data_IF_545240619989
#
_entry.id   IF_545240619989
#
_cell.length_a   1.000
_cell.length_b   1.000
_cell.length_c   1.000
_cell.angle_alpha   90.00
_cell.angle_beta   90.00
_cell.angle_gamma   90.00
#
_symmetry.space_group_name_H-M   'P 1'
#
loop_
_entity.id
_entity.type
_entity.pdbx_description
1 polymer ?
#
# COMPACT_ATOMS: atom_id res chain seq x y z
N UNK A 1 11.17 -11.84 -8.90
CA UNK A 1 9.79 -11.79 -9.28
C UNK A 1 9.34 -10.84 -10.07
N UNK A 2 9.30 -10.25 -11.46
CA UNK A 2 9.16 -9.57 -12.36
C UNK A 2 7.39 -9.30 -13.00
N UNK A 3 6.94 -7.79 -12.74
CA UNK A 3 5.67 -7.85 -13.05
C UNK A 3 5.77 -6.57 -14.13
N UNK A 4 4.39 -7.17 -14.64
CA UNK A 4 4.94 -6.75 -16.19
C UNK A 4 3.85 -5.62 -16.48
N UNK A 5 2.43 -5.93 -15.92
CA UNK A 5 1.29 -4.60 -15.96
C UNK A 5 0.58 -4.56 -14.84
N UNK A 6 0.05 -3.27 -14.93
CA UNK A 6 -0.69 -2.72 -13.55
C UNK A 6 -2.60 -3.42 -13.84
N UNK A 7 -2.95 -3.26 -13.17
CA UNK A 7 -4.68 -3.42 -12.72
C UNK A 7 -5.19 -2.84 -12.09
N UNK A 8 -6.51 -1.54 -12.74
CA UNK A 8 -7.23 -1.18 -11.64
C UNK A 8 -7.60 -1.80 -10.77
N UNK A 9 -7.28 -0.50 -9.63
CA UNK A 9 -7.56 -0.79 -7.83
C UNK A 9 -8.51 -1.13 -7.35
N UNK A 10 -9.59 -0.82 -8.45
CA UNK A 10 -11.36 -1.56 -8.15
C UNK A 10 -11.26 -3.10 -8.00
N UNK A 11 -9.60 -3.73 -8.58
CA UNK A 11 -10.34 -5.19 -9.02
C UNK A 11 -9.84 -5.81 -7.65
N UNK A 12 -9.22 -4.95 -6.58
CA UNK A 12 -8.22 -5.32 -5.89
C UNK A 12 -9.14 -5.93 -4.15
N UNK A 13 -10.31 -5.44 -4.36
CA UNK A 13 -11.48 -5.98 -2.90
C UNK A 13 -11.13 -5.01 -2.27
N UNK A 14 -10.05 -3.48 -2.14
CA UNK A 14 -10.07 -2.81 -0.85
C UNK A 14 -10.98 -2.06 -0.57
N UNK A 15 -11.10 -1.44 0.78
CA UNK A 15 -12.34 -1.26 1.84
C UNK A 15 -11.98 0.70 0.72
N UNK A 16 -14.13 0.67 1.01
CA UNK A 16 -14.65 1.96 0.36
C UNK A 16 -13.49 3.23 0.90
N UNK A 17 -13.01 3.46 2.24
CA UNK A 17 -12.10 4.18 2.46
C UNK A 17 -10.93 4.29 1.81
N UNK A 18 -10.38 3.07 1.78
CA UNK A 18 -8.98 3.40 0.91
C UNK A 18 -9.49 3.81 -0.23
N UNK A 19 -10.12 2.88 -1.25
CA UNK A 19 -10.29 3.41 -2.11
C UNK A 19 -10.57 4.77 -2.73
N UNK A 20 -11.28 5.22 -1.82
CA UNK A 20 -11.60 6.87 -1.80
C UNK A 20 -9.96 7.65 -1.71
N UNK A 21 -9.56 7.07 -0.70
CA UNK A 21 -7.83 7.93 -0.58
C UNK A 21 -6.82 7.52 -2.11
N UNK A 22 -6.80 6.60 -2.19
CA UNK A 22 -6.63 6.26 -3.90
C UNK A 22 -7.01 7.06 -4.41
N UNK A 23 -8.28 6.94 -5.02
CA UNK A 23 -8.83 8.05 -6.12
C UNK A 23 -8.15 9.80 -6.06
N UNK A 24 -8.72 9.90 -4.41
CA UNK A 24 -8.19 11.38 -4.22
C UNK A 24 -6.77 11.57 -4.49
N UNK A 25 -5.96 11.07 -4.54
CA UNK A 25 -4.58 10.68 -5.15
C UNK A 25 -4.25 11.12 -6.67
N UNK A 26 -4.83 10.49 -7.79
CA UNK A 26 -5.41 10.83 -8.59
C UNK A 26 -5.20 9.24 -9.22
N UNK A 27 -5.11 8.01 -8.67
CA UNK A 27 -4.66 6.70 -9.22
C UNK A 27 -6.25 5.96 -9.64
N UNK A 28 -5.99 5.30 -10.51
CA UNK A 28 -7.28 4.67 -11.46
C UNK A 28 -6.45 3.22 -11.40
N UNK A 29 -5.44 3.55 -12.00
CA UNK A 29 -4.94 1.72 -12.23
C UNK A 29 -3.38 1.73 -11.67
N UNK A 30 -3.25 0.68 -10.97
CA UNK A 30 -2.21 0.42 -10.28
C UNK A 30 -0.68 0.32 -11.18
N UNK A 31 0.52 0.48 -10.89
CA UNK A 31 1.68 0.21 -11.19
C UNK A 31 1.68 -1.44 -11.26
N UNK A 32 2.83 -2.21 -12.03
CA UNK A 32 3.09 -3.45 -12.28
C UNK A 32 3.56 -3.85 -10.66
N UNK A 33 4.47 -3.48 -10.09
CA UNK A 33 4.64 -3.77 -8.79
C UNK A 33 3.25 -3.94 -7.55
N UNK A 34 2.66 -3.05 -7.73
CA UNK A 34 1.77 -2.80 -7.47
C UNK A 34 0.21 -4.11 -7.59
N UNK A 35 -0.18 -4.22 -8.75
CA UNK A 35 -0.89 -5.24 -8.75
C UNK A 35 -0.18 -6.46 -9.02
N UNK A 36 0.98 -6.52 -8.96
CA UNK A 36 1.93 -7.82 -8.33
C UNK A 36 1.62 -8.12 -6.71
N UNK A 37 2.14 -6.92 -5.99
CA UNK A 37 2.18 -7.14 -4.85
C UNK A 37 0.61 -7.17 -3.56
N UNK A 38 0.10 -6.44 -3.70
CA UNK A 38 -1.30 -6.18 -3.18
C UNK A 38 -2.49 -7.12 -3.35
N UNK A 39 -2.60 -8.17 -4.04
CA UNK A 39 -3.37 -9.41 -3.82
C UNK A 39 -2.77 -10.57 -3.10
N UNK A 40 -1.54 -10.93 -3.49
CA UNK A 40 -0.87 -12.69 -2.29
C UNK A 40 -0.40 -11.32 -1.15
N UNK A 41 -0.62 -9.58 -0.69
CA UNK A 41 -0.49 -9.83 0.71
C UNK A 41 -1.49 -9.21 1.53
N UNK A 42 -2.83 -9.32 0.53
CA UNK A 42 -4.07 -9.32 1.09
C UNK A 42 -4.49 -10.62 1.67
N UNK A 43 -4.27 -11.35 1.01
CA UNK A 43 -4.74 -12.45 1.14
C UNK A 43 -3.51 -13.51 2.23
N UNK A 44 -2.50 -12.95 2.78
CA UNK A 44 -1.78 -13.40 3.77
C UNK A 44 -0.06 -13.90 3.51
N UNK A 45 0.03 -13.54 2.08
CA UNK A 45 1.49 -14.46 2.03
C UNK A 45 2.41 -13.35 2.22
N UNK A 46 3.47 -14.01 2.04
CA UNK A 46 5.04 -13.15 1.86
C UNK A 46 5.01 -12.71 0.35
N UNK A 47 6.06 -11.73 0.04
CA UNK A 47 6.11 -11.17 -0.91
C UNK A 47 7.40 -10.55 -0.80
N UNK A 48 8.07 -11.22 -2.28
CA UNK A 48 9.42 -10.54 -2.42
C UNK A 48 9.28 -9.68 -4.15
N UNK A 49 9.63 -8.45 -3.88
CA UNK A 49 9.35 -7.75 -5.07
C UNK A 49 10.57 -6.97 -5.25
N UNK A 50 11.10 -6.94 -6.28
CA UNK A 50 12.23 -5.78 -7.16
C UNK A 50 11.61 -5.02 -8.10
N UNK A 51 11.90 -3.59 -7.83
CA UNK A 51 11.35 -2.66 -8.85
C UNK A 51 12.14 -1.42 -8.73
N UNK A 52 12.41 -0.55 -9.95
CA UNK A 52 13.20 0.89 -9.78
C UNK A 52 12.20 1.49 -8.83
N UNK A 53 13.01 2.88 -8.62
CA UNK A 53 12.19 3.44 -7.91
C UNK A 53 11.51 4.20 -8.58
N UNK A 54 10.25 5.02 -8.13
CA UNK A 54 9.23 5.69 -8.76
C UNK A 54 8.35 4.67 -9.30
N UNK A 55 8.45 3.42 -8.78
CA UNK A 55 7.27 2.37 -9.91
C UNK A 55 6.32 2.53 -8.78
N UNK A 56 5.60 3.08 -7.56
CA UNK A 56 4.74 2.89 -6.52
C UNK A 56 4.91 2.15 -5.80
N UNK A 57 6.25 1.40 -5.21
CA UNK A 57 6.69 0.50 -4.40
C UNK A 57 6.28 0.46 -3.07
N UNK A 58 6.13 1.97 -2.39
CA UNK A 58 5.64 2.04 -1.05
C UNK A 58 4.27 1.87 -1.26
N UNK A 59 3.37 2.11 -2.04
CA UNK A 59 1.74 2.13 -2.27
C UNK A 59 1.79 0.15 -1.94
N UNK A 60 2.91 -0.08 -2.93
CA UNK A 60 2.20 -1.81 -3.08
C UNK A 60 2.38 -2.37 -2.16
N UNK A 61 3.27 -2.41 -0.96
CA UNK A 61 3.28 -2.38 0.30
C UNK A 61 2.26 -2.01 1.05
N UNK A 62 2.26 -0.84 1.33
CA UNK A 62 1.45 0.30 2.18
C UNK A 62 -0.28 -0.12 2.13
N UNK A 63 -0.47 -0.27 1.28
CA UNK A 63 -2.04 -0.57 0.36
C UNK A 63 -2.55 -1.42 1.32
N UNK A 64 -1.65 -2.91 1.28
CA UNK A 64 -2.13 -4.03 2.08
C UNK A 64 -1.86 -4.52 3.41
N UNK A 65 -0.61 -3.66 3.90
CA UNK A 65 -0.91 -3.10 5.45
C UNK A 65 -2.02 -2.17 6.30
N UNK A 66 -2.10 -1.40 5.72
CA UNK A 66 -3.42 -0.23 5.68
C UNK A 66 -4.83 -1.02 6.17
N UNK A 67 -4.79 -2.29 5.30
CA UNK A 67 -6.00 -2.93 4.93
C UNK A 67 -6.48 -3.71 5.88
N UNK A 68 -5.32 -4.24 6.33
CA UNK A 68 -5.04 -5.14 7.73
C UNK A 68 -4.73 -4.85 9.01
N UNK A 69 -4.34 -3.50 9.07
CA UNK A 69 -4.30 -3.12 10.33
C UNK A 69 -5.37 -3.01 11.73
N UNK A 70 -5.49 -3.38 12.67
CA UNK A 70 -6.34 -3.23 13.62
C UNK A 70 -6.14 -1.84 13.60
N UNK A 71 -6.65 -0.68 14.10
CA UNK A 71 -6.66 0.83 15.05
C UNK A 71 -7.43 0.70 16.20
N UNK A 72 -7.72 -0.42 16.40
CA UNK A 72 -8.00 -0.72 17.92
C UNK A 72 -7.10 -0.87 18.64
N UNK A 73 -6.45 -2.07 17.97
CA UNK A 73 -5.42 -2.19 18.65
C UNK A 73 -3.87 -1.46 19.44
N UNK A 74 -3.36 -1.54 20.26
CA UNK A 74 -2.20 -0.90 20.36
C UNK A 74 -1.09 -1.70 20.42
N UNK A 75 -1.26 -3.30 20.03
CA UNK A 75 -0.11 -3.56 19.19
C UNK A 75 0.51 -3.31 18.07
N UNK A 76 2.27 -3.47 18.18
CA UNK A 76 2.49 -3.31 16.60
C UNK A 76 2.52 -4.17 16.01
N UNK A 77 1.55 -3.76 14.46
CA UNK A 77 1.03 -4.71 13.25
C UNK A 77 1.92 -4.98 12.52
N UNK A 78 2.75 -3.93 12.04
CA UNK A 78 3.82 -4.15 11.07
C UNK A 78 5.13 -3.04 11.11
N UNK A 79 6.37 -3.72 10.79
CA UNK A 79 7.63 -3.39 10.66
C UNK A 79 8.05 -3.00 9.23
N UNK A 80 8.35 -2.14 8.82
CA UNK A 80 8.86 -1.32 7.63
C UNK A 80 10.29 -0.94 7.67
N UNK A 81 11.00 -1.71 7.22
CA UNK A 81 13.13 -1.66 7.35
C UNK A 81 13.33 -0.39 6.13
N UNK A 82 14.02 0.45 6.10
CA UNK A 82 14.38 1.09 5.23
C UNK A 82 15.70 1.33 5.09
N UNK A 83 16.60 1.62 4.45
CA UNK A 83 18.12 1.35 4.51
C UNK A 83 18.99 3.38 4.83
N UNK A 84 17.40 4.46 4.78
CA UNK A 84 17.76 5.69 4.71
C UNK A 84 17.32 6.24 5.40
N UNK A 85 16.96 7.03 6.55
CA UNK A 85 16.15 7.90 7.54
C UNK A 85 15.96 9.14 6.43
N UNK A 86 15.92 9.35 5.23
CA UNK A 86 15.22 10.17 4.41
C UNK A 86 14.32 9.25 3.86
N UNK A 87 14.58 7.85 3.28
CA UNK A 87 13.37 6.94 2.79
C UNK A 87 12.52 6.64 3.52
N UNK A 88 12.71 6.13 5.20
CA UNK A 88 11.77 5.80 6.09
C UNK A 88 11.23 7.36 6.20
N UNK A 89 11.23 8.61 6.05
CA UNK A 89 10.71 9.64 6.31
C UNK A 89 9.41 9.57 4.89
N UNK A 90 10.47 9.36 4.29
CA UNK A 90 9.44 9.30 2.77
C UNK A 90 8.27 8.44 2.65
N UNK A 91 8.59 7.30 3.33
CA UNK A 91 7.87 6.05 3.29
C UNK A 91 6.44 6.57 4.58
N UNK A 92 7.09 6.95 5.80
CA UNK A 92 5.66 7.46 6.57
C UNK A 92 4.84 8.45 5.79
N UNK A 93 5.15 9.41 5.36
CA UNK A 93 4.21 10.11 5.30
C UNK A 93 3.52 9.65 4.28
N UNK A 94 3.61 8.88 2.62
CA UNK A 94 3.23 8.38 1.90
C UNK A 94 2.21 7.57 2.53
N UNK A 95 2.49 6.53 3.27
CA UNK A 95 1.38 5.96 4.04
C UNK A 95 -0.05 6.94 4.95
N UNK A 96 1.18 7.88 5.40
CA UNK A 96 -0.27 8.70 6.34
C UNK A 96 -1.40 9.05 5.47
N UNK A 97 -1.00 9.26 4.16
CA UNK A 97 -2.10 10.07 3.07
C UNK A 97 -2.99 8.96 3.08
N UNK A 98 -2.48 8.22 3.08
CA UNK A 98 -3.79 7.05 2.72
C UNK A 98 -5.07 6.68 3.95
N UNK A 99 -3.63 6.27 5.18
CA UNK A 99 -4.11 6.04 6.63
C UNK A 99 -5.01 7.49 6.99
N UNK A 100 -5.11 8.44 6.82
CA UNK A 100 -5.86 9.78 7.38
C UNK A 100 -7.03 9.39 6.46
N UNK A 101 -6.88 9.24 5.43
CA UNK A 101 -7.83 9.25 4.56
C UNK A 101 -9.01 8.09 4.67
N UNK A 102 -8.63 6.99 5.62
CA UNK A 102 -9.01 5.56 5.65
C UNK A 102 -9.82 6.01 6.82
N UNK A 103 -9.27 6.70 8.14
CA UNK A 103 -9.78 7.03 9.15
C UNK A 103 -11.20 7.99 8.85
N UNK A 104 -10.99 8.93 8.61
CA UNK A 104 -12.27 9.93 7.82
C UNK A 104 -13.90 9.19 7.87
N UNK A 105 -13.21 7.89 7.38
CA UNK A 105 -14.94 7.26 7.27
C UNK A 105 -15.11 6.32 8.64
N UNK A 106 -14.39 6.58 9.56
CA UNK A 106 -14.91 5.75 10.99
C UNK A 106 -15.95 6.40 12.22
#
# INVERSE_FOLDING_TARGET
MEFTQGAPFDSFGLSEATMRAIRNKGYEISTPVQAGCIPPMLAGKDVIAKAPTGTGKTMAFGIPIIERIDPDSEDVQAVILAPTRELAMQITDEMRQIAVRSEEHT
#
